data_IF_560208403256
#
_entry.id   IF_560208403256
#
_cell.length_a   1.000
_cell.length_b   1.000
_cell.length_c   1.000
_cell.angle_alpha   90.00
_cell.angle_beta   90.00
_cell.angle_gamma   90.00
#
_symmetry.space_group_name_H-M   'P 1'
#
loop_
_entity.id
_entity.type
_entity.pdbx_description
1 polymer ?
#
# COMPACT_ATOMS: atom_id res chain seq x y z
N UNK A 1 -1.98 5.76 6.71
CA UNK A 1 -2.60 5.06 6.38
C UNK A 1 -3.70 4.26 7.28
N UNK A 2 -2.54 3.85 8.48
CA UNK A 2 -3.57 3.04 9.98
C UNK A 2 -3.99 4.58 10.33
N UNK A 3 -4.11 5.85 10.36
CA UNK A 3 -5.07 6.56 10.76
C UNK A 3 -6.22 7.03 9.82
N UNK A 4 -6.41 6.21 8.94
CA UNK A 4 -7.50 6.64 7.94
C UNK A 4 -8.27 5.35 7.35
N UNK A 5 -7.36 4.21 8.25
CA UNK A 5 -8.04 3.09 8.37
C UNK A 5 -8.97 3.21 9.46
N UNK A 6 -8.44 3.34 10.83
CA UNK A 6 -8.79 3.43 11.74
C UNK A 6 -10.44 4.99 12.20
N UNK A 7 -10.30 5.45 11.19
CA UNK A 7 -11.45 6.33 10.66
C UNK A 7 -12.39 6.22 9.79
N UNK A 8 -12.13 4.97 8.87
CA UNK A 8 -12.95 4.59 7.98
C UNK A 8 -13.53 3.38 8.88
N UNK A 9 -12.61 2.63 9.65
CA UNK A 9 -13.21 1.57 10.69
C UNK A 9 -14.14 2.41 11.63
N UNK A 10 -13.86 3.54 11.84
CA UNK A 10 -14.41 4.46 13.13
C UNK A 10 -15.93 4.34 12.48
N UNK A 11 -16.24 5.08 10.89
CA UNK A 11 -17.19 5.49 10.97
C UNK A 11 -18.12 4.39 10.19
N UNK A 12 -17.42 3.26 9.95
CA UNK A 12 -18.44 1.83 9.55
C UNK A 12 -18.95 1.66 10.87
N UNK A 13 -18.52 1.54 11.78
CA UNK A 13 -18.86 1.62 13.40
C UNK A 13 -19.99 2.29 13.71
N UNK A 14 -19.74 3.65 13.44
CA UNK A 14 -20.81 4.73 13.79
C UNK A 14 -22.33 4.78 12.94
N UNK A 15 -22.15 3.58 11.89
CA UNK A 15 -22.94 3.78 10.97
C UNK A 15 -24.01 2.14 11.18
N UNK A 16 -22.91 1.34 11.35
CA UNK A 16 -23.80 -0.13 12.11
C UNK A 16 -24.88 0.38 13.73
N UNK A 17 -24.26 1.22 14.42
CA UNK A 17 -25.31 1.52 15.52
C UNK A 17 -26.22 2.39 14.89
N UNK A 18 -26.61 2.94 14.08
CA UNK A 18 -28.17 3.61 13.91
C UNK A 18 -29.14 2.40 13.10
N UNK A 19 -28.95 1.43 13.22
CA UNK A 19 -30.56 0.34 13.04
C UNK A 19 -31.35 -0.23 13.37
N UNK A 20 -31.22 -0.09 14.51
CA UNK A 20 -32.05 -1.04 15.94
C UNK A 20 -32.32 -0.26 17.05
N UNK A 21 -32.89 -0.34 17.27
CA UNK A 21 -33.68 0.21 18.49
C UNK A 21 -34.59 1.24 19.31
N UNK A 22 -36.01 1.37 19.76
CA UNK A 22 -36.70 2.41 20.47
C UNK A 22 -35.62 3.15 21.81
N UNK A 23 -35.24 4.65 21.37
CA UNK A 23 -34.79 5.17 22.84
C UNK A 23 -35.53 6.04 23.66
N UNK A 24 -35.25 5.89 25.05
CA UNK A 24 -35.97 6.54 26.23
C UNK A 24 -35.14 7.46 26.15
N UNK A 25 -35.09 8.86 25.70
CA UNK A 25 -34.23 9.89 26.12
C UNK A 25 -33.41 10.77 27.33
N UNK A 26 -33.46 9.95 28.17
CA UNK A 26 -32.85 10.37 29.81
C UNK A 26 -31.93 9.38 30.36
N UNK A 27 -30.62 10.04 29.83
CA UNK A 27 -29.41 9.82 30.68
C UNK A 27 -28.19 9.52 30.23
N UNK A 28 -27.78 11.06 29.71
CA UNK A 28 -26.37 11.53 29.02
C UNK A 28 -24.60 11.24 29.60
N UNK A 29 -24.78 10.38 30.75
CA UNK A 29 -23.69 9.93 31.78
C UNK A 29 -23.10 8.53 31.78
N UNK A 30 -23.50 7.69 31.16
CA UNK A 30 -23.25 6.94 31.77
C UNK A 30 -22.44 6.01 30.99
N UNK A 31 -20.94 5.66 30.95
CA UNK A 31 -20.44 4.42 29.73
C UNK A 31 -20.98 3.35 30.00
N UNK A 32 -21.22 2.68 29.28
CA UNK A 32 -21.68 1.04 29.03
C UNK A 32 -21.14 0.52 29.35
N UNK A 33 -21.15 -0.35 30.71
CA UNK A 33 -20.24 -1.30 31.06
C UNK A 33 -20.58 -2.24 30.32
N UNK A 34 -19.04 -3.52 29.94
CA UNK A 34 -18.85 -4.15 28.87
C UNK A 34 -20.14 -5.10 29.10
N UNK A 35 -21.05 -5.77 28.32
CA UNK A 35 -21.52 -6.64 28.65
C UNK A 35 -21.33 -7.85 28.05
N UNK A 36 -19.90 -8.68 29.32
CA UNK A 36 -19.34 -10.08 29.50
C UNK A 36 -20.68 -10.90 30.22
N UNK A 37 -20.08 -12.26 29.88
CA UNK A 37 -20.95 -13.06 30.09
C UNK A 37 -19.22 -14.05 31.13
N UNK A 38 -19.54 -14.57 32.47
CA UNK A 38 -17.98 -15.35 32.90
C UNK A 38 -18.14 -16.62 31.76
N UNK A 39 -16.95 -16.39 30.86
CA UNK A 39 -16.79 -17.45 30.34
C UNK A 39 -15.69 -18.76 30.94
N UNK A 40 -16.97 -20.00 31.48
CA UNK A 40 -16.08 -20.88 31.80
C UNK A 40 -15.14 -21.99 30.38
N UNK A 41 -16.22 -21.59 28.99
CA UNK A 41 -16.51 -22.11 28.03
C UNK A 41 -16.74 -21.68 26.79
N UNK A 42 -15.98 -21.24 25.74
CA UNK A 42 -16.22 -21.04 24.41
C UNK A 42 -16.41 -21.67 23.69
N UNK A 43 -17.51 -22.34 22.84
CA UNK A 43 -17.57 -23.21 21.84
C UNK A 43 -17.56 -22.27 20.65
N UNK A 44 -17.03 -22.68 19.17
CA UNK A 44 -17.73 -22.18 18.31
C UNK A 44 -17.29 -23.35 16.77
N UNK A 45 -17.69 -23.58 15.86
CA UNK A 45 -17.38 -24.30 14.51
C UNK A 45 -15.85 -24.44 14.80
N UNK A 46 -14.97 -23.72 14.66
CA UNK A 46 -13.62 -23.51 14.09
C UNK A 46 -12.75 -23.54 15.32
N UNK A 47 -13.36 -23.32 16.54
CA UNK A 47 -12.40 -23.61 17.86
C UNK A 47 -13.21 -23.65 18.88
N UNK A 48 -12.69 -23.82 20.13
CA UNK A 48 -13.26 -24.22 21.04
C UNK A 48 -12.19 -23.73 22.34
N UNK A 49 -12.58 -22.69 23.60
CA UNK A 49 -11.57 -22.34 24.68
C UNK A 49 -12.34 -22.64 25.82
N UNK A 50 -11.30 -23.29 26.52
CA UNK A 50 -11.52 -23.42 28.22
C UNK A 50 -10.60 -22.05 29.16
N UNK A 51 -11.38 -20.94 29.45
CA UNK A 51 -10.55 -19.58 30.01
C UNK A 51 -10.46 -19.78 31.33
N UNK A 52 -11.83 -20.31 32.13
CA UNK A 52 -11.50 -20.71 33.35
C UNK A 52 -12.44 -19.04 33.73
N UNK A 53 -13.02 -19.14 35.52
CA UNK A 53 -13.94 -18.09 35.73
C UNK A 53 -13.47 -16.68 36.29
N UNK A 54 -12.30 -16.53 35.17
CA UNK A 54 -11.39 -15.10 35.77
C UNK A 54 -11.78 -14.56 34.34
N UNK A 55 -11.87 -15.10 33.20
CA UNK A 55 -12.09 -14.35 31.67
C UNK A 55 -14.08 -14.06 31.68
N UNK A 56 -13.68 -12.91 30.88
CA UNK A 56 -15.19 -12.40 30.71
C UNK A 56 -14.79 -12.25 29.15
N UNK A 57 -16.28 -12.87 28.28
CA UNK A 57 -16.58 -13.08 26.83
C UNK A 57 -16.75 -12.01 26.65
N UNK A 58 -16.60 -11.03 25.74
CA UNK A 58 -17.22 -9.40 24.88
C UNK A 58 -18.32 -10.08 24.01
N UNK A 59 -19.31 -10.24 24.55
CA UNK A 59 -20.42 -10.37 23.65
C UNK A 59 -20.23 -10.12 22.19
N UNK A 60 -20.05 -8.81 22.16
CA UNK A 60 -20.20 -7.81 20.56
C UNK A 60 -19.24 -8.12 20.03
N UNK A 61 -18.18 -8.77 20.16
CA UNK A 61 -16.93 -9.15 19.20
C UNK A 61 -16.82 -10.61 19.26
N UNK A 62 -17.74 -11.49 19.40
CA UNK A 62 -17.97 -13.22 19.59
C UNK A 62 -18.56 -13.56 17.88
N UNK A 63 -18.20 -14.10 16.97
CA UNK A 63 -18.25 -14.18 15.91
C UNK A 63 -18.25 -16.09 15.99
N UNK A 64 -19.52 -16.23 15.36
CA UNK A 64 -19.41 -17.64 14.65
C UNK A 64 -20.56 -18.23 13.42
N UNK A 65 -19.53 -18.45 12.40
CA UNK A 65 -19.78 -18.51 11.25
C UNK A 65 -19.06 -19.89 10.76
N UNK A 66 -19.81 -19.89 9.58
CA UNK A 66 -18.87 -21.69 8.70
C UNK A 66 -17.33 -21.50 8.84
N UNK A 67 -16.83 -19.90 7.96
CA UNK A 67 -15.44 -19.50 7.50
C UNK A 67 -14.70 -18.78 8.06
N UNK A 68 -15.76 -18.21 9.57
CA UNK A 68 -15.17 -17.19 10.10
C UNK A 68 -15.60 -17.70 11.84
N UNK A 69 -14.51 -17.45 12.82
CA UNK A 69 -14.71 -17.02 14.01
C UNK A 69 -14.07 -16.21 14.76
N UNK A 70 -14.58 -15.43 15.74
CA UNK A 70 -14.08 -15.12 16.44
C UNK A 70 -14.15 -14.72 17.92
N UNK A 71 -13.02 -14.84 18.68
CA UNK A 71 -13.64 -14.50 20.37
C UNK A 71 -12.53 -13.41 20.96
N UNK A 72 -13.31 -12.21 21.89
CA UNK A 72 -12.21 -11.68 22.74
C UNK A 72 -12.47 -12.28 23.96
N UNK A 73 -11.78 -12.17 24.61
CA UNK A 73 -11.59 -12.55 26.39
C UNK A 73 -10.81 -11.46 26.83
N UNK A 74 -11.09 -10.80 28.14
CA UNK A 74 -10.82 -9.72 28.89
C UNK A 74 -10.65 -10.72 30.57
N UNK A 75 -9.51 -10.11 30.77
CA UNK A 75 -9.53 -9.63 32.34
C UNK A 75 -9.44 -8.72 33.00
N UNK A 76 -10.54 -7.96 33.74
CA UNK A 76 -10.73 -6.38 34.26
C UNK A 76 -9.89 -5.89 34.81
N UNK A 77 -9.00 -4.93 35.23
CA UNK A 77 -8.44 -4.24 36.49
C UNK A 77 -9.33 -4.37 37.83
N UNK A 78 -9.07 -4.89 38.79
CA UNK A 78 -10.04 -5.20 39.96
C UNK A 78 -10.15 -3.45 40.42
N UNK A 79 -9.19 -2.96 40.32
CA UNK A 79 -9.07 -1.44 41.05
C UNK A 79 -9.75 -0.67 39.69
N UNK A 80 -9.95 -1.04 38.40
CA UNK A 80 -10.36 0.23 37.59
C UNK A 80 -11.16 -1.08 36.32
N UNK A 81 -12.70 -1.42 36.39
CA UNK A 81 -13.18 -2.29 35.43
C UNK A 81 -13.37 -1.64 34.14
N UNK A 82 -13.10 -0.18 34.41
CA UNK A 82 -13.27 0.15 32.87
C UNK A 82 -11.67 -0.03 31.93
N UNK A 83 -10.74 -1.26 32.59
CA UNK A 83 -9.22 -1.09 32.19
C UNK A 83 -9.26 -2.84 31.96
N UNK A 84 -8.24 -3.53 31.23
CA UNK A 84 -8.31 -4.44 31.26
C UNK A 84 -7.02 -4.80 31.47
N UNK A 85 -6.69 -6.04 32.46
CA UNK A 85 -5.01 -6.72 32.59
C UNK A 85 -4.75 -7.06 31.58
N UNK A 86 -5.39 -7.96 31.01
CA UNK A 86 -5.24 -8.86 29.68
C UNK A 86 -6.71 -8.89 28.64
N UNK A 87 -6.11 -8.97 27.83
CA UNK A 87 -6.94 -9.02 26.67
C UNK A 87 -6.84 -10.00 25.44
N UNK A 88 -7.12 -10.79 24.93
CA UNK A 88 -7.04 -12.23 24.37
C UNK A 88 -7.95 -12.57 23.14
N UNK A 89 -7.91 -12.31 22.07
CA UNK A 89 -8.22 -12.29 20.65
C UNK A 89 -7.62 -13.27 19.91
N UNK A 90 -8.49 -14.50 19.86
CA UNK A 90 -8.63 -15.86 19.35
C UNK A 90 -9.64 -16.06 17.93
N UNK A 91 -9.24 -16.10 16.57
CA UNK A 91 -9.26 -16.13 15.58
C UNK A 91 -9.25 -17.57 15.00
N UNK A 92 -10.17 -18.28 13.80
CA UNK A 92 -9.62 -18.85 13.39
C UNK A 92 -10.70 -18.36 12.15
N UNK A 93 -10.14 -18.70 10.78
CA UNK A 93 -10.73 -18.01 9.26
C UNK A 93 -10.07 -19.02 8.09
N UNK A 94 -11.06 -19.68 7.14
CA UNK A 94 -10.81 -20.37 6.16
C UNK A 94 -10.85 -19.67 4.91
N UNK A 95 -9.14 -19.30 4.77
CA UNK A 95 -8.89 -18.00 3.42
C UNK A 95 -7.93 -18.57 2.75
N UNK A 96 -7.93 -17.90 1.49
CA UNK A 96 -6.77 -17.83 0.88
C UNK A 96 -5.32 -17.93 0.66
N UNK A 97 -4.65 -18.92 0.81
CA UNK A 97 -2.81 -18.99 1.02
C UNK A 97 -2.12 -17.48 0.48
N UNK A 98 -3.19 -16.68 -0.18
CA UNK A 98 -2.41 -15.31 -0.40
C UNK A 98 -2.04 -14.30 0.69
N UNK A 99 -3.62 -13.98 0.98
CA UNK A 99 -3.76 -13.23 2.60
C UNK A 99 -3.23 -13.75 3.66
N UNK A 100 -2.53 -15.14 4.03
CA UNK A 100 -1.90 -15.44 5.02
C UNK A 100 -0.29 -15.14 5.16
N UNK A 101 -0.24 -14.41 3.39
CA UNK A 101 1.27 -13.70 3.25
C UNK A 101 1.65 -12.66 3.69
N UNK A 102 0.62 -11.64 4.02
CA UNK A 102 0.24 -10.96 4.12
C UNK A 102 0.46 -10.67 5.74
N UNK A 103 -0.31 -11.95 6.07
CA UNK A 103 -0.53 -11.89 7.74
C UNK A 103 0.84 -11.84 8.34
N UNK A 104 1.81 -12.89 7.59
CA UNK A 104 3.02 -13.35 8.47
C UNK A 104 3.57 -12.44 8.03
N UNK A 105 3.83 -11.15 7.32
CA UNK A 105 4.63 -9.79 7.11
C UNK A 105 3.79 -8.88 8.10
N UNK A 106 2.33 -8.84 8.15
CA UNK A 106 2.09 -7.27 9.23
C UNK A 106 2.24 -8.08 10.57
N UNK A 107 2.54 -9.32 10.76
CA UNK A 107 3.14 -10.13 12.36
C UNK A 107 4.45 -9.85 12.26
N UNK A 108 4.92 -9.45 11.53
CA UNK A 108 6.33 -9.47 11.61
C UNK A 108 7.45 -11.13 11.60
N UNK A 109 6.38 -11.85 11.17
CA UNK A 109 7.31 -13.35 10.80
C UNK A 109 8.01 -13.55 9.58
N UNK A 110 7.86 -12.28 8.10
CA UNK A 110 8.70 -12.67 7.00
C UNK A 110 9.22 -10.84 7.46
N UNK A 111 10.01 -10.61 6.57
CA UNK A 111 10.41 -9.16 6.03
C UNK A 111 9.93 -9.01 4.94
N UNK A 112 9.69 -7.55 4.45
CA UNK A 112 9.67 -7.32 3.14
C UNK A 112 10.48 -8.02 1.53
N UNK A 113 11.73 -8.55 2.53
CA UNK A 113 12.86 -8.90 1.32
C UNK A 113 12.91 -10.02 1.30
N UNK A 114 11.66 -11.22 1.48
CA UNK A 114 11.69 -12.42 1.41
C UNK A 114 12.61 -13.02 2.61
N UNK A 115 13.03 -12.44 3.60
CA UNK A 115 13.70 -12.78 4.61
C UNK A 115 13.01 -13.34 5.63
N UNK A 116 12.88 -14.43 6.41
CA UNK A 116 12.27 -15.24 7.44
C UNK A 116 12.83 -14.81 8.29
N UNK A 117 12.63 -14.14 9.47
CA UNK A 117 12.73 -13.55 10.82
C UNK A 117 12.89 -15.00 11.26
N UNK A 118 14.51 -15.31 11.55
CA UNK A 118 14.71 -16.58 12.19
C UNK A 118 14.85 -16.59 13.51
N UNK A 119 14.62 -15.66 14.11
CA UNK A 119 14.09 -15.39 15.54
C UNK A 119 12.53 -15.45 16.23
N UNK A 120 11.92 -15.76 15.52
CA UNK A 120 10.56 -16.67 15.98
C UNK A 120 11.11 -17.72 16.40
N UNK A 121 9.82 -18.38 17.76
CA UNK A 121 9.48 -19.41 18.49
C UNK A 121 8.25 -19.83 17.84
N UNK A 122 7.92 -21.34 17.53
CA UNK A 122 7.31 -22.59 17.09
C UNK A 122 6.61 -22.97 18.83
N UNK A 123 5.48 -22.32 18.85
CA UNK A 123 4.66 -23.15 20.67
C UNK A 123 3.47 -23.86 19.82
N UNK A 124 3.24 -24.96 20.34
CA UNK A 124 2.03 -25.77 20.11
C UNK A 124 0.73 -25.41 20.82
N UNK A 125 -0.14 -24.67 19.99
CA UNK A 125 -1.44 -23.83 20.56
C UNK A 125 -2.80 -25.27 20.09
N UNK A 126 -3.45 -25.62 20.85
CA UNK A 126 -4.96 -26.37 20.18
C UNK A 126 -4.47 -27.38 19.17
N UNK A 127 -3.39 -28.20 19.16
CA UNK A 127 -3.01 -28.91 18.50
C UNK A 127 -2.57 -28.58 16.91
N UNK A 128 -2.20 -27.14 17.41
CA UNK A 128 -1.57 -26.65 15.92
C UNK A 128 -0.11 -25.79 16.49
N UNK A 129 1.10 -26.17 15.30
CA UNK A 129 2.31 -25.42 15.52
C UNK A 129 1.91 -23.91 14.73
N UNK A 130 2.24 -22.83 16.13
CA UNK A 130 1.93 -21.05 15.84
C UNK A 130 3.02 -20.55 15.80
N UNK A 131 3.71 -19.92 14.97
CA UNK A 131 4.81 -18.81 15.13
C UNK A 131 4.51 -17.90 15.90
N UNK A 132 5.32 -17.80 16.61
CA UNK A 132 4.77 -16.46 18.42
C UNK A 132 6.50 -15.54 18.05
N UNK A 133 5.39 -14.29 17.80
CA UNK A 133 6.10 -12.93 17.73
C UNK A 133 5.90 -12.14 18.57
N UNK A 134 6.71 -11.46 19.66
CA UNK A 134 6.22 -10.64 20.65
C UNK A 134 6.59 -9.10 20.05
N UNK A 135 5.21 -8.04 20.30
CA UNK A 135 5.69 -7.27 19.72
C UNK A 135 5.44 -5.81 20.60
N UNK A 136 6.85 -4.93 20.85
CA UNK A 136 6.94 -4.62 21.94
C UNK A 136 7.23 -5.30 23.47
N UNK A 137 7.13 -4.60 24.51
CA UNK A 137 6.80 -4.93 25.61
C UNK A 137 5.52 -5.48 26.41
N UNK A 138 4.31 -5.49 25.55
CA UNK A 138 2.79 -6.25 26.06
C UNK A 138 2.13 -6.75 25.31
N UNK A 139 2.60 -6.73 23.53
CA UNK A 139 1.36 -7.87 23.04
C UNK A 139 2.82 -9.32 22.21
N UNK A 140 1.76 -10.34 22.49
CA UNK A 140 2.17 -11.51 22.33
C UNK A 140 1.07 -12.01 21.38
N UNK A 141 1.82 -12.32 19.61
CA UNK A 141 0.87 -12.72 18.88
C UNK A 141 1.79 -14.21 18.49
N UNK A 142 0.33 -15.17 17.95
CA UNK A 142 0.77 -16.80 17.49
C UNK A 142 0.03 -17.02 16.39
N UNK A 143 0.43 -17.24 15.04
CA UNK A 143 -0.36 -17.65 14.06
C UNK A 143 0.43 -18.38 13.17
N UNK A 144 -0.24 -19.03 12.23
CA UNK A 144 0.13 -19.99 11.12
C UNK A 144 -1.36 -20.45 10.67
N UNK A 145 -1.15 -20.75 9.17
CA UNK A 145 -1.93 -21.47 8.62
C UNK A 145 -2.07 -22.92 8.75
N UNK A 146 -2.99 -23.63 8.71
CA UNK A 146 -3.73 -25.00 8.85
C UNK A 146 -3.64 -25.57 7.41
N UNK A 147 -2.74 -26.35 6.34
CA UNK A 147 -2.89 -25.91 4.89
C UNK A 147 -4.08 -26.88 4.85
N UNK A 148 -4.28 -28.46 5.49
CA UNK A 148 -5.47 -28.98 5.05
C UNK A 148 -6.93 -28.41 5.29
N UNK A 149 -6.95 -27.65 5.94
CA UNK A 149 -8.18 -27.04 6.31
C UNK A 149 -8.55 -25.62 5.78
N UNK A 150 -7.60 -24.95 4.58
CA UNK A 150 -7.21 -23.82 4.56
C UNK A 150 -7.42 -22.43 4.88
N UNK A 151 -7.37 -23.06 6.72
CA UNK A 151 -7.58 -21.92 7.93
C UNK A 151 -6.04 -21.45 8.48
N UNK A 152 -6.46 -19.76 8.21
CA UNK A 152 -5.41 -19.17 9.41
C UNK A 152 -6.23 -19.04 11.09
N UNK A 153 -4.83 -19.29 11.59
CA UNK A 153 -5.59 -19.59 13.02
C UNK A 153 -4.79 -18.61 14.04
N UNK A 154 -5.38 -17.61 14.65
CA UNK A 154 -4.48 -16.35 15.22
C UNK A 154 -5.10 -16.46 16.19
N UNK A 155 -4.24 -16.14 17.60
CA UNK A 155 -3.92 -15.72 18.99
C UNK A 155 -3.01 -14.53 19.34
N UNK A 156 -3.93 -13.42 19.62
CA UNK A 156 -3.22 -12.21 20.02
C UNK A 156 -3.17 -12.02 21.38
N UNK A 157 -2.91 -11.79 21.84
CA UNK A 157 -2.60 -11.54 23.73
C UNK A 157 -1.66 -9.68 23.53
N UNK A 158 -2.56 -8.86 24.48
CA UNK A 158 -2.52 -7.62 24.86
C UNK A 158 -2.16 -7.86 26.45
N UNK A 159 -1.28 -7.67 27.06
CA UNK A 159 -1.06 -7.87 28.62
C UNK A 159 -0.33 -6.38 29.40
N UNK A 160 -0.93 -5.84 30.49
CA UNK A 160 0.19 -5.07 30.95
C UNK A 160 1.50 -6.02 31.94
N UNK A 161 1.61 -7.07 31.76
CA UNK A 161 2.55 -8.57 31.86
C UNK A 161 2.23 -9.58 31.22
N UNK A 162 3.25 -9.62 29.74
CA UNK A 162 3.27 -11.24 29.14
C UNK A 162 3.30 -12.15 29.79
N UNK A 163 4.11 -12.30 30.75
CA UNK A 163 4.41 -13.31 31.68
C UNK A 163 3.66 -13.80 32.62
N UNK A 164 2.37 -13.31 32.98
CA UNK A 164 0.81 -13.72 33.60
C UNK A 164 0.67 -14.70 33.42
N UNK A 165 0.52 -16.18 34.50
CA UNK A 165 0.32 -17.35 34.61
C UNK A 165 -1.07 -17.62 33.79
N UNK A 166 -1.88 -16.50 33.52
CA UNK A 166 -3.27 -16.68 32.91
C UNK A 166 -3.35 -17.21 31.53
N UNK A 167 -2.77 -16.12 31.02
CA UNK A 167 -2.16 -16.51 29.97
C UNK A 167 -1.46 -18.01 29.38
N UNK A 168 -0.40 -18.51 29.81
CA UNK A 168 -0.65 -19.99 29.95
C UNK A 168 -1.28 -21.13 29.84
N UNK A 169 -2.03 -20.45 30.90
CA UNK A 169 -3.46 -21.45 31.25
C UNK A 169 -4.54 -21.22 30.17
N UNK A 170 -4.42 -19.91 29.49
CA UNK A 170 -5.26 -19.72 28.32
C UNK A 170 -4.89 -20.44 27.60
N UNK A 171 -4.00 -20.24 26.74
CA UNK A 171 -3.46 -20.98 25.95
C UNK A 171 -3.55 -22.94 25.67
N UNK A 172 -3.19 -23.39 26.62
CA UNK A 172 -3.43 -24.51 26.86
C UNK A 172 -4.92 -24.74 27.19
N UNK A 173 -5.94 -23.82 27.22
CA UNK A 173 -7.09 -24.34 26.83
C UNK A 173 -7.70 -24.20 25.47
N UNK A 174 -7.06 -23.53 24.53
CA UNK A 174 -7.78 -23.20 23.35
C UNK A 174 -7.56 -24.57 22.68
N UNK A 175 -8.33 -25.27 21.53
CA UNK A 175 -8.56 -26.19 20.84
C UNK A 175 -9.04 -26.00 19.54
N UNK A 176 -8.25 -26.02 18.54
CA UNK A 176 -9.11 -25.84 16.81
C UNK A 176 -9.56 -27.01 16.47
N UNK A 177 -10.57 -26.77 16.22
CA UNK A 177 -11.38 -27.67 15.65
C UNK A 177 -11.13 -28.12 13.80
N UNK A 178 -10.19 -28.16 13.49
CA UNK A 178 -9.65 -27.82 12.28
C UNK A 178 -9.24 -29.14 11.67
N UNK A 179 -10.31 -29.98 10.34
CA UNK A 179 -8.75 -31.06 9.46
C UNK A 179 -7.50 -30.59 9.59
N UNK A 180 -6.83 -31.93 9.76
CA UNK A 180 -5.34 -31.91 9.08
C UNK A 180 -4.47 -30.84 10.04
N UNK A 181 -4.85 -30.58 11.71
CA UNK A 181 -4.19 -29.46 12.34
C UNK A 181 -2.97 -29.36 12.22
N UNK A 182 -1.64 -30.82 12.54
CA UNK A 182 -0.82 -31.06 12.29
C UNK A 182 0.22 -30.59 11.22
N UNK A 183 -0.70 -30.10 10.13
CA UNK A 183 -0.11 -29.92 8.93
C UNK A 183 0.05 -28.48 8.82
N UNK A 184 0.80 -27.63 8.80
CA UNK A 184 0.90 -26.31 8.96
C UNK A 184 2.24 -25.71 7.44
N UNK A 185 1.77 -24.63 7.33
CA UNK A 185 2.46 -23.81 6.19
C UNK A 185 3.65 -22.87 6.79
N UNK A 186 3.24 -22.49 7.85
CA UNK A 186 4.57 -21.96 8.45
C UNK A 186 5.65 -22.30 8.74
N UNK A 187 7.17 -21.89 9.23
CA UNK A 187 7.37 -20.74 8.42
C UNK A 187 7.37 -20.63 6.78
N UNK A 188 7.14 -20.03 6.33
CA UNK A 188 7.43 -19.70 4.80
C UNK A 188 8.29 -19.69 4.49
N UNK A 189 9.50 -20.20 3.11
CA UNK A 189 10.53 -19.88 2.89
C UNK A 189 10.29 -19.98 1.51
N UNK A 190 11.20 -18.68 0.92
CA UNK A 190 10.86 -18.08 -0.47
C UNK A 190 11.76 -20.21 -1.41
N UNK A 191 11.00 -19.58 -2.13
CA UNK A 191 11.27 -21.20 -3.17
C UNK A 191 12.75 -20.79 -4.32
N UNK A 192 13.54 -19.59 -4.25
CA UNK A 192 13.77 -19.31 -4.74
C UNK A 192 13.98 -18.84 -6.17
N UNK A 193 12.86 -18.82 -6.65
CA UNK A 193 12.09 -18.97 -8.16
C UNK A 193 12.14 -17.03 -7.78
N UNK A 194 12.59 -16.21 -9.12
CA UNK A 194 12.88 -14.94 -9.16
C UNK A 194 11.79 -14.57 -10.48
N UNK A 195 11.02 -13.14 -10.36
CA UNK A 195 10.07 -12.88 -11.65
C UNK A 195 10.86 -12.53 -12.18
N UNK A 196 10.57 -12.97 -13.74
CA UNK A 196 11.51 -12.64 -15.01
C UNK A 196 9.78 -13.00 -16.23
N UNK A 197 10.17 -12.00 -17.02
CA UNK A 197 9.59 -11.30 -18.57
C UNK A 197 10.67 -11.59 -19.17
N UNK A 198 9.80 -11.81 -20.42
CA UNK A 198 10.61 -11.71 -21.64
C UNK A 198 10.50 -10.26 -22.17
N UNK A 199 11.38 -9.74 -22.70
CA UNK A 199 11.12 -8.45 -24.15
C UNK A 199 10.42 -8.36 -24.83
N UNK A 200 9.09 -7.48 -24.95
CA UNK A 200 7.99 -7.28 -25.94
C UNK A 200 7.99 -6.21 -26.86
N UNK A 201 7.67 -6.17 -27.94
CA UNK A 201 7.56 -5.06 -28.51
C UNK A 201 5.98 -4.67 -29.41
N UNK A 202 5.63 -3.49 -29.70
CA UNK A 202 3.88 -3.60 -30.20
C UNK A 202 4.06 -2.06 -30.91
N UNK A 203 3.81 -2.30 -32.79
CA UNK A 203 3.68 -1.33 -33.03
C UNK A 203 2.60 -1.05 -33.36
N UNK A 204 2.27 0.41 -32.69
CA UNK A 204 0.80 1.69 -32.78
C UNK A 204 1.33 2.78 -33.44
N UNK A 205 0.65 2.85 -34.57
CA UNK A 205 0.62 4.36 -35.21
C UNK A 205 2.28 5.02 -35.50
N UNK A 206 2.53 5.77 -35.15
CA UNK A 206 3.66 5.93 -35.34
C UNK A 206 4.85 5.73 -33.99
N UNK A 207 4.50 4.96 -33.03
CA UNK A 207 5.07 4.20 -31.96
C UNK A 207 5.85 2.82 -32.33
N UNK A 208 6.76 2.70 -32.27
CA UNK A 208 7.04 1.26 -31.98
C UNK A 208 7.31 0.81 -30.05
N UNK A 209 6.04 0.71 -29.50
CA UNK A 209 6.69 0.70 -27.98
C UNK A 209 7.51 -0.79 -27.95
N UNK A 210 8.52 -0.77 -26.99
CA UNK A 210 9.08 -1.76 -26.58
C UNK A 210 9.32 -1.56 -24.75
N UNK A 211 9.29 -3.30 -24.56
CA UNK A 211 9.97 -3.41 -23.52
C UNK A 211 11.00 -4.02 -22.64
N UNK A 212 11.81 -3.99 -21.73
CA UNK A 212 12.98 -4.34 -21.41
C UNK A 212 12.93 -5.05 -19.77
N UNK A 213 12.77 -6.08 -19.56
CA UNK A 213 13.03 -6.74 -18.08
C UNK A 213 14.09 -6.19 -17.18
N UNK A 214 13.64 -5.16 -16.48
CA UNK A 214 14.77 -5.10 -15.62
C UNK A 214 14.75 -5.65 -13.93
N UNK A 215 15.52 -6.78 -13.75
CA UNK A 215 15.40 -7.00 -12.44
C UNK A 215 15.97 -6.17 -11.60
N UNK A 216 15.26 -5.78 -10.06
CA UNK A 216 16.65 -5.71 -8.96
C UNK A 216 17.07 -6.88 -8.60
N UNK A 217 18.35 -6.61 -8.09
CA UNK A 217 19.68 -7.48 -7.88
C UNK A 217 19.05 -8.26 -6.32
N UNK A 218 18.32 -7.59 -5.45
CA UNK A 218 17.90 -8.42 -4.41
C UNK A 218 15.99 -8.35 -5.04
N UNK A 219 15.47 -9.79 -4.69
CA UNK A 219 13.78 -9.50 -5.25
C UNK A 219 13.35 -7.87 -4.12
N UNK A 220 12.43 -7.63 -4.66
CA UNK A 220 11.59 -6.61 -3.51
C UNK A 220 10.24 -7.11 -3.25
N UNK A 221 9.96 -7.86 -2.49
CA UNK A 221 8.95 -8.01 -1.79
C UNK A 221 7.92 -6.69 -1.28
N UNK A 222 6.28 -6.62 -1.74
CA UNK A 222 6.20 -5.64 -0.95
C UNK A 222 4.20 -6.32 -1.20
N UNK A 223 3.62 -5.86 -0.48
CA UNK A 223 1.88 -6.06 -0.28
C UNK A 223 1.18 -4.91 -0.66
N UNK A 224 1.77 -3.67 -0.46
CA UNK A 224 0.89 -2.34 -1.06
C UNK A 224 1.40 -2.41 -2.85
N UNK A 225 0.50 -2.67 -3.22
CA UNK A 225 0.09 -2.30 -4.69
C UNK A 225 0.28 -1.22 -5.21
N UNK A 226 0.23 0.09 -4.58
CA UNK A 226 0.15 1.72 -5.08
C UNK A 226 1.05 2.29 -4.72
N UNK A 227 1.68 2.25 -3.76
CA UNK A 227 2.34 3.09 -2.82
C UNK A 227 3.95 3.47 -2.87
N UNK A 228 4.12 2.82 -3.83
CA UNK A 228 5.59 3.10 -4.81
C UNK A 228 6.24 3.71 -5.90
N UNK A 229 7.01 4.85 -5.85
CA UNK A 229 6.83 5.64 -6.56
C UNK A 229 8.64 5.96 -6.91
N UNK A 230 8.93 6.29 -8.31
CA UNK A 230 10.41 6.21 -8.84
C UNK A 230 11.00 7.68 -9.22
N UNK A 231 12.17 7.73 -9.18
CA UNK A 231 12.61 9.14 -9.64
C UNK A 231 14.00 8.65 -10.46
N UNK A 232 14.77 8.67 -11.52
CA UNK A 232 16.04 8.54 -11.64
C UNK A 232 16.74 10.23 -12.02
N UNK A 233 17.95 10.07 -12.21
CA UNK A 233 19.03 11.20 -12.47
C UNK A 233 20.46 10.13 -12.86
N UNK A 234 20.68 10.17 -14.37
CA UNK A 234 21.55 9.43 -15.21
C UNK A 234 21.37 8.14 -14.68
N UNK A 235 22.52 7.78 -14.47
CA UNK A 235 22.35 5.60 -13.97
C UNK A 235 21.43 5.41 -12.40
N UNK A 236 21.63 6.40 -11.98
CA UNK A 236 20.71 6.25 -10.56
C UNK A 236 19.11 6.25 -10.88
N UNK A 237 18.80 5.19 -10.32
CA UNK A 237 17.06 4.96 -9.99
C UNK A 237 16.86 5.24 -8.45
N UNK A 238 15.68 5.78 -7.84
CA UNK A 238 14.99 5.92 -6.68
C UNK A 238 13.88 5.60 -6.45
N UNK A 239 14.28 4.61 -5.53
CA UNK A 239 12.63 3.53 -5.28
C UNK A 239 11.90 4.11 -4.33
N UNK A 240 11.25 4.91 -4.05
CA UNK A 240 10.54 4.97 -2.41
C UNK A 240 8.82 4.53 -2.77
N UNK A 241 8.83 3.53 -1.52
CA UNK A 241 7.97 2.75 -0.79
C UNK A 241 8.69 2.07 0.58
N UNK A 242 7.11 1.76 1.33
CA UNK A 242 7.09 0.96 2.52
C UNK A 242 8.10 1.77 3.55
N UNK A 243 7.75 2.96 3.33
CA UNK A 243 8.60 3.61 4.37
C UNK A 243 10.22 3.99 4.26
N UNK A 244 10.68 4.28 2.91
CA UNK A 244 12.24 3.48 2.61
C UNK A 244 12.43 4.19 1.12
N UNK A 245 13.14 5.23 1.27
CA UNK A 245 14.11 5.33 -0.19
C UNK A 245 15.35 4.81 -0.52
N UNK A 246 15.09 4.36 -1.78
CA UNK A 246 16.28 3.21 -1.83
C UNK A 246 16.87 3.69 -3.10
N UNK A 247 18.09 3.70 -2.91
CA UNK A 247 18.94 4.51 -4.39
C UNK A 247 19.60 3.13 -4.92
N UNK A 248 19.54 2.70 -5.77
CA UNK A 248 19.80 1.65 -7.16
C UNK A 248 20.61 2.00 -8.46
N UNK A 249 21.68 1.44 -8.52
CA UNK A 249 22.60 1.65 -10.10
C UNK A 249 22.09 0.94 -10.76
N UNK A 250 21.20 1.34 -11.95
CA UNK A 250 21.04 0.50 -13.94
C UNK A 250 22.41 0.30 -14.10
N UNK A 251 22.64 -0.22 -13.97
CA UNK A 251 24.02 -0.79 -14.83
C UNK A 251 23.98 -1.46 -16.37
N UNK A 252 22.82 -1.33 -17.06
CA UNK A 252 22.23 -1.30 -17.95
C UNK A 252 21.34 -2.91 -18.62
N UNK A 253 21.69 -3.62 -17.27
CA UNK A 253 20.57 -5.50 -17.06
C UNK A 253 20.16 -5.68 -16.40
N UNK A 254 20.23 -4.60 -14.68
CA UNK A 254 19.58 -4.83 -13.51
C UNK A 254 19.87 -3.28 -12.71
N UNK A 255 19.05 -3.41 -11.87
CA UNK A 255 19.23 -1.95 -10.67
C UNK A 255 19.66 -2.93 -9.40
N UNK A 256 21.21 -2.50 -9.24
CA UNK A 256 21.96 -2.80 -8.08
C UNK A 256 21.48 -1.77 -6.90
N UNK A 257 21.06 -2.56 -5.27
CA UNK A 257 21.32 -1.36 -5.06
C UNK A 257 22.45 -0.51 -4.15
N UNK A 258 22.03 0.38 -3.97
CA UNK A 258 23.30 0.96 -3.62
C UNK A 258 23.53 1.52 -2.11
N UNK A 259 22.30 1.81 -1.54
CA UNK A 259 22.35 2.50 -0.23
C UNK A 259 20.76 3.09 0.07
N UNK A 260 20.33 3.12 1.17
CA UNK A 260 19.13 3.55 2.07
C UNK A 260 19.22 4.73 2.21
N UNK A 261 18.95 5.85 1.79
CA UNK A 261 18.52 7.14 2.54
C UNK A 261 17.34 7.07 3.66
N UNK A 262 17.69 7.36 5.13
CA UNK A 262 16.20 7.55 5.79
C UNK A 262 16.23 9.16 5.97
N UNK A 263 14.42 8.45 5.92
CA UNK A 263 13.58 9.83 5.99
C UNK A 263 13.07 9.89 7.50
N UNK A 264 12.94 11.45 7.86
CA UNK A 264 12.43 11.34 9.01
C UNK A 264 10.95 11.01 9.62
N UNK A 265 10.45 10.29 8.45
CA UNK A 265 8.83 9.80 8.49
C UNK A 265 8.67 8.54 7.44
N UNK A 266 7.63 7.99 7.63
CA UNK A 266 7.62 6.68 7.07
C UNK A 266 6.32 7.02 5.87
N UNK A 267 5.48 8.04 5.84
CA UNK A 267 4.31 8.34 5.26
C UNK A 267 4.84 9.05 4.09
N UNK A 268 5.77 9.28 3.29
CA UNK A 268 5.84 10.02 2.36
C UNK A 268 5.39 8.41 1.04
N UNK A 269 5.10 9.11 0.24
CA UNK A 269 4.56 8.08 -1.11
C UNK A 269 4.86 8.71 -2.36
N UNK A 270 5.32 9.46 -2.77
CA UNK A 270 6.10 10.53 -3.44
C UNK A 270 7.25 10.92 -3.88
N UNK A 271 8.53 10.61 -5.01
CA UNK A 271 9.67 11.23 -5.10
C UNK A 271 9.59 11.44 -6.60
N UNK A 272 10.07 12.80 -6.44
CA UNK A 272 10.60 13.03 -8.20
C UNK A 272 12.17 13.70 -7.63
N UNK A 273 12.64 13.93 -8.91
CA UNK A 273 14.29 14.09 -9.75
C UNK A 273 14.04 15.32 -10.01
N UNK A 274 15.11 16.07 -10.11
CA UNK A 274 15.35 18.14 -10.91
C UNK A 274 16.61 17.11 -11.37
N UNK A 275 16.83 18.26 -12.56
CA UNK A 275 18.14 18.21 -13.50
C UNK A 275 19.41 18.74 -12.68
N UNK A 276 18.96 19.40 -11.72
CA UNK A 276 20.58 19.87 -10.90
C UNK A 276 20.83 18.37 -9.68
N UNK A 277 20.01 17.36 -9.89
CA UNK A 277 20.66 16.15 -9.12
C UNK A 277 19.55 16.46 -7.46
N UNK A 278 18.81 16.95 -7.42
CA UNK A 278 17.96 16.80 -6.35
C UNK A 278 17.06 16.29 -6.12
N UNK A 279 16.41 15.48 -5.18
CA UNK A 279 15.17 14.71 -5.02
C UNK A 279 14.01 15.32 -4.14
N UNK A 280 13.10 15.50 -4.62
CA UNK A 280 11.71 15.80 -3.50
C UNK A 280 11.05 14.59 -3.72
N UNK A 281 10.71 14.22 -2.18
CA UNK A 281 10.17 13.65 -1.65
C UNK A 281 8.65 14.40 -0.59
N UNK A 282 7.54 13.49 -0.96
CA UNK A 282 6.27 14.40 -0.61
C UNK A 282 5.05 13.71 -0.20
N UNK A 283 4.13 13.44 0.26
CA UNK A 283 2.92 12.66 0.69
C UNK A 283 2.85 12.68 1.91
N UNK A 284 1.10 11.80 2.28
CA UNK A 284 1.21 11.90 3.61
C UNK A 284 1.25 12.54 4.50
N UNK A 285 0.72 13.87 3.91
CA UNK A 285 0.91 15.49 4.63
C UNK A 285 1.85 15.72 5.50
N UNK A 286 3.34 15.19 5.09
CA UNK A 286 4.25 15.49 6.03
C UNK A 286 4.73 17.02 5.07
N UNK A 287 5.61 17.20 5.76
CA UNK A 287 6.33 18.42 4.80
C UNK A 287 7.33 17.93 3.61
N UNK A 288 7.61 18.73 2.32
CA UNK A 288 7.97 18.12 1.54
C UNK A 288 9.85 18.18 1.50
N UNK A 289 10.53 17.16 1.66
CA UNK A 289 11.62 17.58 1.56
C UNK A 289 12.51 17.54 0.31
N UNK A 290 13.99 18.12 0.14
CA UNK A 290 14.51 17.97 -0.80
C UNK A 290 15.76 17.24 -0.04
N UNK A 291 16.30 16.34 -0.57
CA UNK A 291 17.05 15.51 -0.28
C UNK A 291 18.52 15.39 -1.82
N UNK A 292 19.56 15.59 -1.48
CA UNK A 292 20.70 15.73 -2.12
C UNK A 292 22.00 15.13 -1.80
N UNK A 293 22.41 14.23 -2.22
CA UNK A 293 23.89 13.11 -2.24
C UNK A 293 23.37 12.91 -0.35
N UNK A 294 22.32 12.18 -0.67
CA UNK A 294 21.73 11.46 0.85
C UNK A 294 21.47 12.15 1.58
N UNK A 295 21.31 13.18 1.82
CA UNK A 295 21.40 14.01 3.21
C UNK A 295 19.53 15.34 2.70
N UNK A 296 19.25 15.20 3.86
CA UNK A 296 17.92 16.57 3.75
C UNK A 296 18.70 17.88 3.51
N UNK A 297 17.95 18.62 2.54
CA UNK A 297 19.13 19.82 2.39
C UNK A 297 18.07 21.22 2.88
N UNK A 298 16.86 20.76 2.65
CA UNK A 298 15.66 22.25 2.98
C UNK A 298 14.47 20.94 3.19
N UNK A 299 13.96 21.30 4.03
CA UNK A 299 12.50 21.27 4.22
C UNK A 299 11.04 22.45 3.83
N UNK A 300 10.10 21.89 3.33
CA UNK A 300 8.87 22.84 3.18
C UNK A 300 7.74 22.36 4.04
N UNK A 301 7.18 23.27 4.86
CA UNK A 301 6.27 23.21 5.86
C UNK A 301 4.74 23.50 4.67
N UNK A 302 3.65 23.30 5.12
CA UNK A 302 2.40 23.07 4.76
C UNK A 302 2.59 23.34 2.71
N UNK A 303 3.42 21.97 2.18
CA UNK A 303 2.58 21.72 1.39
C UNK A 303 2.59 20.48 1.34
N UNK A 304 1.22 19.89 0.66
CA UNK A 304 0.64 18.47 0.79
C UNK A 304 1.42 17.37 -0.07
N UNK A 305 1.12 17.26 -1.30
CA UNK A 305 1.64 16.66 -2.21
C UNK A 305 2.71 17.85 -3.36
N UNK A 306 3.49 17.23 -3.90
CA UNK A 306 4.22 18.01 -5.04
C UNK A 306 4.44 17.21 -6.18
N UNK A 307 4.05 17.75 -7.10
CA UNK A 307 4.73 17.74 -8.60
C UNK A 307 6.04 18.49 -9.27
N UNK A 308 7.31 18.58 -9.40
CA UNK A 308 7.66 19.34 -8.93
C UNK A 308 8.33 19.81 -10.99
N UNK A 309 8.84 20.75 -11.08
CA UNK A 309 9.55 20.62 -12.56
C UNK A 309 10.34 20.75 -12.89
N UNK A 310 11.23 19.67 -13.67
CA UNK A 310 12.68 19.93 -14.27
C UNK A 310 13.70 20.60 -13.26
N UNK A 311 13.45 21.65 -13.46
CA UNK A 311 14.34 22.96 -12.96
C UNK A 311 14.26 22.89 -11.60
N UNK A 312 13.38 22.56 -10.57
CA UNK A 312 13.25 22.68 -9.22
C UNK A 312 13.00 23.75 -8.79
N UNK A 313 12.50 25.07 -9.76
CA UNK A 313 12.43 26.11 -9.75
C UNK A 313 10.79 26.45 -8.66
N UNK A 314 10.25 25.45 -9.57
CA UNK A 314 8.63 25.63 -9.36
C UNK A 314 7.99 24.24 -9.47
N UNK A 315 6.47 23.85 -8.68
CA UNK A 315 6.33 23.24 -8.58
C UNK A 315 4.33 22.82 -8.67
N UNK A 316 3.53 22.30 -8.56
CA UNK A 316 2.18 22.26 -8.03
C UNK A 316 1.65 21.61 -6.86
N UNK A 317 1.45 22.40 -5.76
CA UNK A 317 1.48 21.26 -4.66
C UNK A 317 -0.45 21.57 -4.71
N UNK A 318 -0.56 20.05 -4.72
CA UNK A 318 -2.26 19.25 -5.01
C UNK A 318 -2.63 18.30 -4.20
N UNK A 319 -3.85 18.05 -3.63
CA UNK A 319 -4.70 17.26 -2.93
C UNK A 319 -5.27 16.86 -4.61
N UNK A 320 -6.67 16.31 -3.52
CA UNK A 320 -7.91 15.70 -4.04
C UNK A 320 -8.65 16.54 -4.66
N UNK A 321 -8.69 17.84 -4.80
CA UNK A 321 -9.69 19.00 -5.75
C UNK A 321 -9.08 19.28 -6.53
N UNK A 322 -9.86 20.18 -7.14
CA UNK A 322 -8.83 21.00 -8.56
C UNK A 322 -8.56 22.37 -8.28
N UNK A 323 -8.32 22.68 -6.71
CA UNK A 323 -7.83 23.99 -6.33
C UNK A 323 -6.18 23.14 -5.98
N UNK A 324 -5.27 23.89 -6.48
CA UNK A 324 -4.11 24.01 -5.87
C UNK A 324 -3.26 24.85 -6.17
N UNK A 325 -2.16 25.19 -5.74
CA UNK A 325 -0.97 25.99 -5.70
C UNK A 325 0.15 25.98 -6.83
N UNK A 326 0.35 26.66 -7.79
CA UNK A 326 1.55 26.83 -8.49
C UNK A 326 2.73 27.52 -7.29
N UNK A 327 3.46 26.57 -6.89
CA UNK A 327 4.83 26.55 -5.48
C UNK A 327 6.01 26.91 -6.36
N UNK A 328 6.19 28.18 -5.98
CA UNK A 328 7.59 28.69 -6.82
C UNK A 328 8.79 28.66 -5.42
N UNK A 329 10.06 28.18 -5.35
CA UNK A 329 10.91 28.15 -4.87
C UNK A 329 11.98 28.99 -4.57
N UNK A 330 12.65 29.98 -3.49
CA UNK A 330 13.53 30.32 -3.20
C UNK A 330 14.71 30.46 -2.07
N UNK A 331 15.71 29.29 -2.26
CA UNK A 331 16.14 29.20 -1.11
C UNK A 331 15.24 28.08 -0.45
N UNK A 332 15.41 28.45 1.41
CA UNK A 332 14.57 27.63 1.73
C UNK A 332 13.19 28.22 2.20
N UNK A 333 12.52 28.57 0.97
CA UNK A 333 11.52 29.50 1.05
C UNK A 333 10.71 29.39 -0.02
N UNK A 334 9.31 29.33 -0.03
CA UNK A 334 8.84 29.04 -1.10
C UNK A 334 7.55 30.61 -1.12
N UNK A 335 6.60 31.09 -2.14
CA UNK A 335 5.72 31.37 -2.66
C UNK A 335 4.42 30.73 -3.24
N UNK A 336 3.56 30.26 -2.46
CA UNK A 336 1.88 29.68 -3.49
C UNK A 336 1.32 30.82 -3.90
N UNK A 337 0.88 30.64 -5.50
CA UNK A 337 -0.19 31.33 -6.25
C UNK A 337 -1.17 30.24 -6.53
N UNK A 338 -2.86 30.42 -5.97
CA UNK A 338 -3.43 29.57 -6.61
C UNK A 338 -3.98 29.72 -7.69
N UNK A 339 -4.18 28.28 -8.15
CA UNK A 339 -4.64 27.94 -9.63
C UNK A 339 -5.91 26.81 -9.23
N UNK A 340 -6.97 26.99 -10.32
CA UNK A 340 -8.01 25.92 -10.25
C UNK A 340 -7.67 25.56 -11.65
N UNK A 341 -7.72 24.02 -11.65
CA UNK A 341 -8.04 23.24 -12.97
C UNK A 341 -9.50 22.97 -13.47
N UNK A 342 -10.43 23.98 -14.13
CA UNK A 342 -11.89 23.86 -14.19
C UNK A 342 -12.34 22.96 -14.85
N UNK A 343 -11.63 21.98 -15.32
CA UNK A 343 -12.24 20.83 -16.43
C UNK A 343 -12.16 19.52 -15.54
N UNK A 344 -11.34 19.91 -14.48
CA UNK A 344 -10.93 18.14 -13.64
C UNK A 344 -12.25 18.97 -12.21
N UNK A 345 -12.73 17.75 -11.43
CA UNK A 345 -13.15 17.09 -10.34
C UNK A 345 -11.88 16.90 -9.37
N UNK A 346 -12.18 15.75 -9.12
CA UNK A 346 -10.92 15.07 -8.35
C UNK A 346 -9.99 14.92 -9.10
N UNK A 347 -9.08 15.19 -9.03
CA UNK A 347 -7.37 14.77 -8.81
C UNK A 347 -6.96 13.91 -8.73
N UNK A 348 -6.39 13.01 -8.48
CA UNK A 348 -6.26 11.56 -8.24
C UNK A 348 -4.65 11.31 -9.29
N UNK A 349 -3.91 11.98 -10.12
CA UNK A 349 -1.83 11.91 -10.38
C UNK A 349 -1.86 13.44 -10.91
N UNK A 350 -0.77 13.90 -10.73
CA UNK A 350 -0.42 15.14 -11.28
C UNK A 350 1.27 15.13 -11.55
N UNK A 351 1.58 15.19 -12.66
CA UNK A 351 2.86 15.42 -13.28
C UNK A 351 3.04 16.41 -14.21
N UNK A 352 4.70 16.89 -14.36
CA UNK A 352 5.02 18.11 -14.65
C UNK A 352 6.34 17.89 -15.29
N UNK A 353 6.04 18.28 -16.87
CA UNK A 353 7.64 18.66 -17.38
C UNK A 353 8.07 19.62 -17.71
N UNK A 354 8.94 19.67 -18.99
CA UNK A 354 9.51 21.23 -19.04
C UNK A 354 8.59 22.24 -19.76
N UNK A 355 7.02 21.81 -20.16
CA UNK A 355 6.56 22.41 -20.97
C UNK A 355 5.31 22.40 -20.43
N UNK A 356 4.02 21.49 -19.68
CA UNK A 356 3.05 21.08 -19.44
C UNK A 356 2.99 20.57 -17.87
N UNK A 357 1.82 21.18 -17.37
CA UNK A 357 1.48 19.93 -16.60
C UNK A 357 -0.10 19.10 -16.77
N UNK A 358 0.42 17.87 -16.09
CA UNK A 358 -0.73 16.83 -16.84
C UNK A 358 -1.44 16.61 -15.62
N UNK A 359 -2.73 16.85 -15.60
CA UNK A 359 -3.82 17.21 -14.44
C UNK A 359 -5.12 15.40 -14.49
N UNK A 360 -4.25 14.63 -14.15
CA UNK A 360 -5.17 13.18 -14.34
C UNK A 360 -6.58 13.20 -13.60
N UNK A 361 -7.72 13.28 -13.66
CA UNK A 361 -8.49 13.64 -12.71
C UNK A 361 -9.95 12.80 -13.30
N UNK A 362 -10.77 12.81 -12.69
CA UNK A 362 -11.94 12.81 -13.08
C UNK A 362 -12.76 14.11 -13.56
N UNK A 363 -13.36 14.38 -14.50
CA UNK A 363 -13.78 15.66 -15.61
C UNK A 363 -14.86 16.15 -14.73
N UNK A 364 -15.24 17.38 -14.59
CA UNK A 364 -15.84 18.27 -13.83
C UNK A 364 -17.36 18.21 -14.56
N UNK A 365 -17.58 17.10 -15.91
CA UNK A 365 -19.02 17.67 -16.27
C UNK A 365 -19.42 15.89 -16.42
N UNK A 366 -18.78 15.16 -15.45
CA UNK A 366 -19.22 13.31 -15.47
C UNK A 366 -18.40 12.79 -16.20
N UNK A 367 -17.87 13.39 -17.68
CA UNK A 367 -17.70 12.06 -18.52
C UNK A 367 -16.50 11.60 -18.57
N UNK A 368 -16.29 10.69 -17.06
CA UNK A 368 -15.25 10.00 -16.58
C UNK A 368 -13.92 10.28 -16.52
N UNK A 369 -13.27 9.53 -16.51
CA UNK A 369 -11.27 10.25 -16.49
C UNK A 369 -10.66 10.93 -17.29
N UNK A 370 -10.17 11.39 -17.22
CA UNK A 370 -9.02 12.41 -18.47
C UNK A 370 -8.14 13.05 -17.91
N UNK A 371 -7.00 12.69 -18.65
CA UNK A 371 -5.70 14.04 -18.52
C UNK A 371 -6.13 15.38 -19.24
N UNK A 372 -5.95 16.35 -18.49
CA UNK A 372 -5.77 18.01 -18.93
C UNK A 372 -4.36 18.12 -18.68
N UNK A 373 -4.10 18.40 -19.83
CA UNK A 373 -2.90 19.21 -20.54
C UNK A 373 -3.02 20.55 -20.12
N UNK A 374 -2.50 21.03 -19.10
CA UNK A 374 -2.25 22.39 -18.96
C UNK A 374 -0.71 23.06 -19.09
N UNK A 375 -1.15 24.61 -19.31
CA UNK A 375 0.07 25.59 -19.07
C UNK A 375 0.50 25.76 -17.64
N UNK A 376 1.56 26.35 -17.58
CA UNK A 376 1.86 26.58 -16.03
C UNK A 376 0.88 27.99 -15.71
N UNK A 377 0.19 28.78 -16.37
CA UNK A 377 -0.50 29.97 -15.90
C UNK A 377 -1.98 28.92 -15.93
N UNK A 378 -1.95 27.95 -15.61
CA UNK A 378 -3.15 27.13 -15.34
C UNK A 378 -4.35 27.01 -16.99
N UNK A 379 -3.59 27.56 -17.87
CA UNK A 379 -4.82 27.77 -19.09
C UNK A 379 -4.22 26.07 -20.06
N UNK A 380 -5.90 25.76 -19.69
CA UNK A 380 -5.96 24.05 -21.07
C UNK A 380 -5.83 24.15 -22.03
N UNK A 381 -4.81 23.11 -22.71
CA UNK A 381 -4.12 23.31 -23.70
C UNK A 381 -4.39 22.06 -24.53
N UNK A 382 -5.03 20.80 -23.91
CA UNK A 382 -5.59 19.71 -24.66
C UNK A 382 -6.37 18.95 -23.41
N UNK A 383 -6.96 17.91 -24.15
CA UNK A 383 -7.47 16.64 -23.25
C UNK A 383 -7.58 15.47 -23.96
N UNK A 384 -6.82 14.37 -23.03
CA UNK A 384 -6.70 13.26 -23.74
C UNK A 384 -7.41 12.40 -23.10
N UNK A 385 -7.87 11.29 -23.56
CA UNK A 385 -9.23 10.34 -23.83
C UNK A 385 -8.97 9.24 -24.30
N UNK A 386 -9.72 8.69 -23.76
CA UNK A 386 -10.06 7.36 -24.85
C UNK A 386 -10.63 7.62 -26.27
N UNK A 387 -10.70 6.53 -27.10
CA UNK A 387 -11.54 6.67 -28.42
C UNK A 387 -12.46 7.28 -28.68
N UNK A 388 -13.43 6.57 -27.71
CA UNK A 388 -14.88 7.04 -27.52
C UNK A 388 -14.68 8.59 -26.65
N UNK A 389 -13.66 8.92 -26.14
CA UNK A 389 -13.81 10.04 -25.59
C UNK A 389 -14.68 9.64 -24.04
N UNK A 390 -15.03 8.77 -23.74
CA UNK A 390 -15.47 8.49 -22.39
C UNK A 390 -15.05 8.48 -21.31
N UNK A 391 -13.33 8.21 -21.24
CA UNK A 391 -12.72 8.25 -20.15
C UNK A 391 -11.62 6.89 -19.85
N UNK A 392 -11.05 7.14 -18.86
CA UNK A 392 -9.23 6.51 -18.78
C UNK A 392 -10.08 5.82 -17.43
N UNK A 393 -9.08 4.97 -17.18
CA UNK A 393 -8.89 4.80 -15.37
C UNK A 393 -7.86 5.45 -14.97
N UNK A 394 -6.93 5.22 -13.99
CA UNK A 394 -6.29 5.77 -13.46
C UNK A 394 -4.96 6.01 -13.70
N UNK A 395 -4.95 6.91 -14.98
CA UNK A 395 -3.35 7.21 -15.38
C UNK A 395 -2.45 7.52 -14.51
N UNK A 396 -1.33 7.15 -14.04
CA UNK A 396 -0.23 7.40 -12.59
C UNK A 396 1.16 7.79 -13.23
N UNK A 397 1.45 7.54 -14.81
CA UNK A 397 2.26 8.50 -15.27
C UNK A 397 1.97 9.05 -16.65
N UNK A 398 2.43 9.96 -17.14
CA UNK A 398 2.34 10.32 -18.93
C UNK A 398 3.25 11.50 -18.89
N UNK A 399 3.78 11.44 -20.11
CA UNK A 399 4.96 12.10 -20.79
C UNK A 399 4.53 12.42 -21.95
N UNK A 400 4.90 13.85 -22.48
CA UNK A 400 5.40 14.27 -24.20
C UNK A 400 6.96 13.51 -24.67
N UNK A 401 6.37 13.19 -25.62
CA UNK A 401 7.08 12.70 -26.61
C UNK A 401 7.87 13.05 -27.83
N UNK A 402 8.34 12.97 -28.77
CA UNK A 402 8.95 13.19 -29.99
C UNK A 402 7.45 12.75 -30.76
N UNK A 403 7.09 11.63 -31.34
CA UNK A 403 5.63 11.67 -31.25
C UNK A 403 4.30 11.69 -31.02
N UNK A 404 4.16 12.13 -29.73
CA UNK A 404 2.82 12.46 -29.04
C UNK A 404 3.20 12.57 -27.82
N UNK A 405 2.18 11.71 -26.59
CA UNK A 405 1.71 11.08 -25.54
C UNK A 405 2.09 9.91 -25.27
N UNK A 406 2.56 9.64 -23.86
CA UNK A 406 2.29 8.52 -23.43
C UNK A 406 1.82 8.39 -22.40
N UNK A 407 1.15 7.65 -21.63
CA UNK A 407 0.82 7.23 -20.41
C UNK A 407 0.34 5.77 -19.69
N UNK A 408 0.80 5.83 -18.95
CA UNK A 408 0.41 4.34 -17.60
C UNK A 408 -1.02 4.56 -17.19
N UNK A 409 -1.93 3.59 -17.06
CA UNK A 409 -2.78 3.65 -16.64
C UNK A 409 -2.87 2.10 -15.70
N UNK A 410 -2.55 2.59 -13.97
CA UNK A 410 -2.61 2.09 -13.11
C UNK A 410 -3.58 1.22 -12.84
N UNK A 411 -4.87 1.29 -13.29
CA UNK A 411 -6.22 0.52 -12.91
C UNK A 411 -6.85 -0.33 -14.25
N UNK A 412 -6.65 0.03 -15.02
CA UNK A 412 -6.86 -0.64 -16.66
C UNK A 412 -5.21 -1.48 -16.85
N UNK A 413 -4.24 -1.27 -16.25
CA UNK A 413 -2.94 -1.70 -16.41
C UNK A 413 -2.58 -1.63 -18.08
N UNK A 414 -2.65 -0.62 -18.62
CA UNK A 414 -2.56 -0.40 -20.10
C UNK A 414 -1.59 0.81 -20.38
N UNK A 415 -0.95 0.52 -21.68
CA UNK A 415 0.16 1.68 -22.16
C UNK A 415 -0.76 2.95 -22.68
N UNK A 416 -0.80 3.49 -23.01
CA UNK A 416 -2.32 4.35 -23.44
C UNK A 416 -1.19 5.32 -24.34
N UNK A 417 -1.55 5.72 -25.77
CA UNK A 417 -0.79 6.29 -26.77
C UNK A 417 -1.77 7.85 -27.74
N UNK A 418 -1.46 8.95 -27.93
CA UNK A 418 -1.69 10.00 -28.59
C UNK A 418 -0.81 10.44 -29.41
N UNK A 419 -1.06 11.09 -30.45
CA UNK A 419 -0.57 11.85 -31.16
C UNK A 419 -0.28 13.33 -30.71
N UNK A 420 0.54 13.97 -31.18
CA UNK A 420 0.57 15.35 -30.96
C UNK A 420 -0.57 16.27 -30.80
N UNK A 421 -1.32 15.64 -31.39
CA UNK A 421 -3.08 17.28 -31.56
C UNK A 421 -3.67 16.21 -30.15
N UNK A 422 -3.29 15.15 -29.53
CA UNK A 422 -3.88 14.60 -28.58
C UNK A 422 -5.13 13.63 -28.84
N UNK A 423 -5.22 13.28 -30.01
CA UNK A 423 -5.82 12.34 -30.56
C UNK A 423 -5.30 11.01 -30.35
N UNK A 424 -6.60 10.31 -29.20
CA UNK A 424 -6.02 8.74 -28.81
C UNK A 424 -5.56 7.98 -30.13
N UNK A 425 -4.37 7.13 -30.52
CA UNK A 425 -4.12 6.28 -31.16
C UNK A 425 -4.16 5.11 -30.91
N UNK A 426 -3.92 4.79 -29.45
CA UNK A 426 -3.68 2.82 -28.85
C UNK A 426 -3.77 2.97 -27.86
N UNK A 427 -4.36 1.67 -26.89
CA UNK A 427 -4.35 1.29 -25.92
C UNK A 427 -3.76 -0.33 -26.20
N UNK A 428 -2.12 -0.51 -25.65
CA UNK A 428 -2.09 -1.35 -25.60
C UNK A 428 -1.82 -2.04 -24.07
N UNK A 429 -2.59 -3.41 -24.29
CA UNK A 429 -2.58 -4.10 -22.71
C UNK A 429 -1.33 -4.57 -22.48
N UNK A 430 -1.04 -4.88 -21.13
CA UNK A 430 0.18 -5.31 -19.85
C UNK A 430 0.47 -6.73 -20.42
N UNK A 431 -0.17 -7.25 -21.11
CA UNK A 431 -0.69 -8.72 -21.35
C UNK A 431 0.60 -8.75 -23.23
N UNK A 432 0.18 -7.43 -23.47
CA UNK A 432 0.94 -7.59 -25.20
C UNK A 432 2.75 -7.29 -24.83
N UNK A 433 2.56 -6.18 -23.33
CA UNK A 433 4.23 -5.51 -23.38
C UNK A 433 4.70 -5.73 -22.40
N UNK A 434 4.12 -6.40 -21.54
CA UNK A 434 4.86 -6.77 -20.17
C UNK A 434 5.31 -8.74 -19.79
N UNK A 435 4.57 -9.65 -20.52
CA UNK A 435 4.82 -10.88 -20.12
C UNK A 435 4.13 -11.23 -18.78
N UNK A 436 3.45 -10.14 -17.74
CA UNK A 436 3.43 -10.45 -16.48
C UNK A 436 2.24 -10.83 -16.45
N UNK A 437 1.83 -11.87 -14.88
CA UNK A 437 0.64 -12.15 -14.86
C UNK A 437 -0.37 -11.20 -14.15
N UNK A 438 -0.32 -10.46 -13.40
CA UNK A 438 -1.54 -9.51 -12.94
C UNK A 438 -0.38 -8.01 -12.48
N UNK A 439 0.13 -7.27 -13.20
CA UNK A 439 0.65 -6.22 -13.19
C UNK A 439 -0.03 -5.19 -12.66
N UNK A 440 0.32 -3.87 -11.34
CA UNK A 440 -0.28 -2.40 -11.05
C UNK A 440 0.78 -1.63 -11.76
N UNK A 441 0.62 -0.85 -12.45
CA UNK A 441 1.93 0.12 -12.58
C UNK A 441 1.19 1.11 -11.31
N UNK A 442 2.73 1.35 -10.63
CA UNK A 442 2.98 2.16 -9.32
C UNK A 442 3.39 3.30 -10.07
N UNK A 443 4.46 3.43 -10.55
CA UNK A 443 5.11 5.11 -11.10
C UNK A 443 5.71 4.76 -11.85
N UNK A 444 6.77 5.67 -12.38
CA UNK A 444 7.19 5.52 -13.59
C UNK A 444 8.14 7.30 -13.95
N UNK A 445 9.62 7.06 -14.30
CA UNK A 445 10.64 8.21 -14.72
C UNK A 445 11.42 8.01 -15.39
N UNK A 446 11.72 9.28 -16.51
CA UNK A 446 11.80 9.58 -18.01
C UNK A 446 13.62 9.13 -17.46
N UNK A 447 14.47 8.54 -17.94
CA UNK A 447 15.57 8.38 -18.19
C UNK A 447 16.30 9.72 -19.06
N UNK A 448 17.96 9.52 -18.95
CA UNK A 448 18.56 10.56 -19.45
C UNK A 448 18.27 10.38 -21.24
N UNK A 449 18.49 9.15 -22.23
CA UNK A 449 18.17 8.59 -22.92
C UNK A 449 17.12 8.86 -23.46
N UNK A 450 15.95 9.16 -22.42
CA UNK A 450 14.45 9.50 -23.07
C UNK A 450 13.75 8.59 -23.19
N UNK A 451 14.20 7.26 -22.67
CA UNK A 451 13.17 5.98 -22.65
C UNK A 451 12.67 6.10 -20.52
N UNK A 452 11.56 5.61 -20.25
CA UNK A 452 11.18 5.37 -19.56
C UNK A 452 11.38 3.98 -18.61
N UNK A 453 12.33 4.33 -17.49
CA UNK A 453 11.80 3.28 -16.30
C UNK A 453 10.30 3.18 -15.52
N UNK A 454 9.59 2.33 -15.92
CA UNK A 454 8.39 1.93 -14.82
C UNK A 454 8.69 1.13 -13.79
N UNK A 455 8.33 1.41 -12.84
CA UNK A 455 7.77 0.20 -12.01
C UNK A 455 6.48 -0.33 -11.55
N UNK A 456 5.93 -1.42 -11.32
CA UNK A 456 5.19 -2.15 -11.22
C UNK A 456 5.65 -3.31 -9.95
N UNK A 457 4.25 -3.38 -9.48
CA UNK A 457 3.97 -4.49 -8.84
C UNK A 457 3.55 -5.63 -9.49
N UNK A 458 3.64 -6.88 -9.05
CA UNK A 458 3.00 -8.34 -10.33
C UNK A 458 2.74 -9.41 -9.09
N UNK A 459 1.75 -9.84 -9.04
CA UNK A 459 1.62 -11.31 -8.48
C UNK A 459 2.14 -12.17 -8.84
N UNK A 460 2.69 -13.02 -8.34
CA UNK A 460 2.87 -14.54 -9.12
C UNK A 460 1.83 -15.65 -9.39
N UNK A 461 1.61 -15.73 -10.69
CA UNK A 461 0.98 -16.97 -10.92
C UNK A 461 -0.07 -18.14 -10.26
N UNK A 462 1.05 -18.57 -8.65
CA UNK A 462 0.90 -19.50 -7.94
C UNK A 462 0.12 -18.44 -6.64
N UNK A 463 0.24 -16.97 -6.91
CA UNK A 463 -0.27 -16.00 -5.87
C UNK A 463 0.86 -16.11 -4.23
N UNK A 464 1.97 -16.84 -4.65
CA UNK A 464 2.89 -17.20 -3.83
C UNK A 464 3.29 -15.76 -3.07
N UNK A 465 3.27 -14.65 -4.05
CA UNK A 465 4.19 -13.61 -3.65
C UNK A 465 3.81 -12.34 -4.86
N UNK A 466 3.78 -11.19 -4.04
CA UNK A 466 4.06 -9.98 -4.99
C UNK A 466 5.14 -9.30 -4.74
N UNK A 467 6.16 -9.24 -6.24
CA UNK A 467 6.90 -8.82 -6.26
C UNK A 467 6.91 -7.21 -6.94
N UNK A 468 7.88 -6.30 -6.65
CA UNK A 468 8.29 -5.07 -7.27
C UNK A 468 9.31 -5.73 -8.10
N UNK A 469 8.88 -5.34 -9.82
CA UNK A 469 9.46 -4.99 -11.02
C UNK A 469 9.81 -3.89 -11.54
N UNK A 470 10.81 -3.98 -12.42
CA UNK A 470 11.04 -2.80 -13.14
C UNK A 470 11.07 -3.43 -14.73
N UNK A 471 10.23 -1.95 -15.71
CA UNK A 471 10.83 -1.97 -17.11
C UNK A 471 11.62 -1.10 -17.75
N UNK A 472 12.22 -1.16 -19.02
CA UNK A 472 12.46 -0.13 -19.70
C UNK A 472 11.61 -0.12 -20.57
N UNK A 473 10.79 0.78 -20.82
CA UNK A 473 10.16 1.09 -21.79
C UNK A 473 10.79 2.00 -23.60
N UNK A 474 10.80 1.85 -24.80
CA UNK A 474 11.50 2.59 -25.53
C UNK A 474 10.21 2.77 -26.86
N UNK A 475 11.12 3.34 -27.46
CA UNK A 475 10.38 3.85 -28.71
C UNK A 475 9.12 4.94 -29.29
N UNK A 476 9.05 5.28 -28.82
CA UNK A 476 7.89 6.58 -28.56
C UNK A 476 8.73 8.11 -28.82
#
# INVERSE_FOLDING_TARGET
>A
MKKLFAILLALIMVFSLVACGDKNPDNPDNPQKPSGSSADSIETSLFSVKAGGEWINIEDEFEDEEDYCSAVLQILDPEDEEYYLIEAEIKAEIEDPYDFREDLVEYGFIQYEYKVNNTYETVNIGGVDLLKYTDGDDTLVYFNRVEGANANVYVKIDAVDINDSRIDALLEGITFNLEDIGNVDGPWEWDGERFHADAASVNAGAFTVSTEFVPFEEPVTTFETFDHSVAAIGDRVFVLGDGELKTCHYNGTELVFVEKIDLPDDDYDRVEATADGTLWVSGGMNDVLCVKDGNVIATYEDIDNLAIHPSGAWGVDFYVSNECNIVTFSGNSFTATPVVFKEADTIMHLCVDENNIYVCASAADDSGHKVFVYNKAGVLQKTLCDADGEGLGSVTFITQTANGYIGFDGNMRDVLLWDNNGTFIAEISDGDLFSTGYPWFCDSAVLDDGSIITIMTDEREDKSATELVAFIVKGF
#
